data_IF_046993777483
#
_entry.id   IF_046993777483
#
_cell.length_a   1.000
_cell.length_b   1.000
_cell.length_c   1.000
_cell.angle_alpha   90.00
_cell.angle_beta   90.00
_cell.angle_gamma   90.00
#
_symmetry.space_group_name_H-M   'P 1'
#
loop_
_entity.id
_entity.type
_entity.pdbx_description
1 polymer ?
#
# COMPACT_ATOMS: atom_id res chain seq x y z
N UNK A 1 -9.48 32.56 1.43
CA UNK A 1 -9.88 31.52 1.35
C UNK A 1 -11.15 30.62 0.46
N UNK A 2 -11.18 29.93 0.13
CA UNK A 2 -12.11 29.21 -1.23
C UNK A 2 -13.15 28.10 -0.51
N UNK A 3 -14.06 28.12 0.00
CA UNK A 3 -14.84 26.79 0.92
C UNK A 3 -15.03 25.43 0.15
N UNK A 4 -14.75 24.59 0.43
CA UNK A 4 -14.30 23.17 -0.27
C UNK A 4 -15.90 22.51 -0.13
N UNK A 5 -16.78 23.21 0.47
CA UNK A 5 -18.35 22.71 0.30
C UNK A 5 -18.74 23.79 1.00
N UNK A 6 -20.05 23.84 0.08
CA UNK A 6 -21.16 25.21 -0.09
C UNK A 6 -22.55 24.46 -0.01
N UNK A 7 -23.15 24.37 0.88
CA UNK A 7 -25.15 24.01 0.74
C UNK A 7 -25.23 25.09 0.59
N UNK A 8 -26.02 25.30 -0.56
CA UNK A 8 -26.48 26.46 -1.99
C UNK A 8 -28.34 26.49 -1.21
N UNK A 9 -28.77 25.60 -1.42
CA UNK A 9 -30.42 25.30 -0.63
C UNK A 9 -30.84 23.77 -0.19
N UNK A 10 -31.72 24.25 0.86
CA UNK A 10 -31.88 23.35 1.83
C UNK A 10 -31.53 23.91 3.42
N UNK A 11 -32.36 22.84 4.17
CA UNK A 11 -31.69 22.96 5.46
C UNK A 11 -31.31 21.03 5.91
N UNK A 12 -29.87 20.87 5.69
CA UNK A 12 -29.60 19.61 5.17
C UNK A 12 -29.31 19.95 6.77
N UNK A 13 -30.03 17.89 7.52
CA UNK A 13 -29.58 18.20 8.93
C UNK A 13 -28.15 17.31 9.05
N UNK A 14 -27.93 17.69 10.27
CA UNK A 14 -26.41 17.55 10.89
C UNK A 14 -25.82 15.89 10.31
N UNK A 15 -26.92 14.68 10.42
CA UNK A 15 -26.70 13.43 9.88
C UNK A 15 -26.41 13.30 8.15
N UNK A 16 -26.94 14.18 7.17
CA UNK A 16 -26.61 14.44 6.13
C UNK A 16 -25.93 15.26 5.85
N UNK A 17 -25.27 16.00 6.20
CA UNK A 17 -24.20 16.53 6.58
C UNK A 17 -22.80 15.57 6.62
N UNK A 18 -23.03 14.58 7.66
CA UNK A 18 -22.04 13.70 8.05
C UNK A 18 -22.15 13.02 7.12
N UNK A 19 -23.03 12.04 6.67
CA UNK A 19 -22.94 11.44 5.35
C UNK A 19 -22.41 11.62 4.01
N UNK A 20 -22.41 13.09 3.66
CA UNK A 20 -21.95 13.95 2.60
C UNK A 20 -20.50 14.18 2.42
N UNK A 21 -19.61 14.54 4.07
CA UNK A 21 -18.58 14.35 4.38
C UNK A 21 -17.62 13.21 4.24
N UNK A 22 -18.07 12.24 5.18
CA UNK A 22 -17.91 10.70 4.43
C UNK A 22 -17.80 10.19 3.31
N UNK A 23 -18.78 10.39 2.66
CA UNK A 23 -18.71 10.22 1.40
C UNK A 23 -16.99 10.59 0.76
N UNK A 24 -16.95 12.18 0.79
CA UNK A 24 -16.01 12.75 0.42
C UNK A 24 -14.86 12.09 0.98
N UNK A 25 -14.83 12.16 2.04
CA UNK A 25 -13.70 11.76 2.58
C UNK A 25 -13.31 10.42 2.39
N UNK A 26 -13.98 9.60 2.12
CA UNK A 26 -13.77 8.25 1.46
C UNK A 26 -13.28 8.39 -0.15
N UNK A 27 -13.94 8.75 -0.98
CA UNK A 27 -13.45 9.16 -2.49
C UNK A 27 -12.16 9.20 -2.33
N UNK A 28 -11.57 11.08 -1.13
CA UNK A 28 -10.34 11.14 -1.85
C UNK A 28 -8.99 10.13 -0.67
N UNK A 29 -9.66 9.16 -0.34
CA UNK A 29 -9.13 8.26 0.58
C UNK A 29 -7.69 7.53 -0.41
N UNK A 30 -6.62 7.31 -0.39
CA UNK A 30 -5.56 6.73 -1.53
C UNK A 30 -5.58 5.49 -0.60
N UNK A 31 -5.48 4.61 -1.39
CA UNK A 31 -5.53 3.22 -1.08
C UNK A 31 -4.13 3.37 -0.14
N UNK A 32 -3.96 3.19 0.78
CA UNK A 32 -2.44 2.78 1.40
C UNK A 32 -1.43 1.89 0.80
N UNK A 33 -0.17 2.53 -0.06
CA UNK A 33 0.55 1.51 -0.03
C UNK A 33 0.73 0.22 0.37
N UNK A 34 0.27 -0.75 -0.70
CA UNK A 34 0.36 -2.16 -0.28
C UNK A 34 2.35 -2.02 0.38
N UNK A 35 2.44 -3.19 1.30
CA UNK A 35 3.95 -3.69 1.45
C UNK A 35 4.26 -3.89 0.26
N UNK A 36 5.32 -3.39 -0.60
CA UNK A 36 5.95 -4.51 -1.41
C UNK A 36 6.62 -5.75 -1.11
N UNK A 37 6.40 -6.64 -1.67
CA UNK A 37 6.44 -8.21 -0.64
C UNK A 37 8.36 -8.13 -1.20
N UNK A 38 8.91 -7.93 0.11
CA UNK A 38 10.12 -8.70 0.36
C UNK A 38 10.75 -9.36 -0.70
N UNK A 39 11.69 -9.45 -1.86
CA UNK A 39 11.84 -10.86 -2.74
C UNK A 39 12.21 -11.90 -1.30
N UNK A 40 11.34 -13.14 -1.00
CA UNK A 40 11.45 -14.08 -0.43
C UNK A 40 12.89 -14.60 -1.12
N UNK A 41 14.23 -14.34 -0.82
CA UNK A 41 15.33 -15.20 -1.01
C UNK A 41 15.04 -16.61 -1.39
N UNK A 42 14.71 -17.32 -0.30
CA UNK A 42 14.27 -18.15 -0.21
C UNK A 42 13.29 -19.39 -0.80
N UNK A 43 12.28 -18.61 -1.14
CA UNK A 43 11.11 -18.79 -2.18
C UNK A 43 11.10 -18.83 -3.80
N UNK A 44 12.46 -18.29 -4.19
CA UNK A 44 13.02 -18.39 -4.94
C UNK A 44 13.13 -19.25 -6.22
N UNK A 45 12.32 -19.48 -7.06
CA UNK A 45 12.02 -21.18 -8.03
C UNK A 45 13.33 -21.18 -8.92
N UNK A 46 14.36 -20.63 -9.05
CA UNK A 46 16.05 -20.32 -9.39
C UNK A 46 16.43 -21.36 -8.22
N UNK A 47 16.20 -21.53 -7.08
CA UNK A 47 17.17 -22.36 -6.08
C UNK A 47 16.49 -23.89 -6.27
N UNK A 48 15.34 -23.86 -6.81
CA UNK A 48 15.00 -25.37 -7.16
C UNK A 48 15.99 -26.21 -8.50
N UNK A 49 16.63 -25.15 -9.12
CA UNK A 49 17.76 -25.73 -9.61
C UNK A 49 18.79 -25.76 -9.28
N UNK A 50 19.28 -27.31 -9.18
CA UNK A 50 20.69 -26.98 -9.06
C UNK A 50 22.17 -25.89 -10.15
N UNK A 51 22.21 -25.20 -9.27
CA UNK A 51 23.44 -24.24 -9.70
C UNK A 51 24.47 -24.68 -9.46
N UNK A 52 25.89 -24.79 -9.88
CA UNK A 52 26.90 -24.63 -8.95
C UNK A 52 26.92 -23.28 -7.89
N UNK A 53 27.74 -23.51 -6.69
CA UNK A 53 27.67 -22.44 -5.43
C UNK A 53 28.93 -21.80 -6.13
N UNK A 54 28.83 -20.21 -6.42
CA UNK A 54 29.98 -19.38 -6.99
C UNK A 54 30.69 -18.86 -5.85
N UNK A 55 31.74 -18.74 -5.21
CA UNK A 55 32.12 -17.69 -4.67
C UNK A 55 31.67 -16.28 -5.05
N UNK A 56 31.27 -15.32 -3.81
CA UNK A 56 31.01 -14.38 -3.77
C UNK A 56 30.86 -13.26 -2.72
N UNK A 57 30.44 -11.81 -3.07
CA UNK A 57 30.96 -10.75 -1.74
C UNK A 57 29.42 -11.00 -1.25
N UNK A 58 28.72 -11.60 -1.44
CA UNK A 58 27.28 -11.65 -1.26
C UNK A 58 26.81 -12.85 -0.48
N UNK A 59 27.83 -13.88 -0.93
CA UNK A 59 27.12 -15.26 -0.71
C UNK A 59 26.76 -15.81 0.55
N UNK A 60 27.57 -15.21 1.35
CA UNK A 60 27.40 -15.14 3.04
C UNK A 60 26.61 -14.33 3.82
N UNK A 61 25.98 -13.61 2.82
CA UNK A 61 25.04 -12.29 3.51
C UNK A 61 23.59 -12.99 3.11
N UNK A 62 23.81 -13.59 1.70
CA UNK A 62 22.56 -14.57 1.53
C UNK A 62 21.59 -15.47 1.76
N UNK A 63 23.14 -16.41 2.81
CA UNK A 63 22.42 -17.83 3.03
C UNK A 63 21.93 -17.37 4.47
N UNK A 64 21.58 -16.45 4.74
CA UNK A 64 21.02 -15.99 6.27
C UNK A 64 19.94 -15.06 6.22
N UNK A 65 19.63 -15.09 4.85
CA UNK A 65 18.35 -14.49 4.78
C UNK A 65 17.04 -14.52 4.31
N UNK A 66 15.67 -14.73 4.81
CA UNK A 66 14.57 -15.48 4.19
C UNK A 66 14.44 -15.03 2.33
#
# INVERSE_FOLDING_TARGET
MTPHLRIVRGDASPEEIAALVAVLATRHAQPEPRPVPTSQTWRNPARAMRKPVTPGKSAWRMSALP
#
